data_IF_778600864286
#
_entry.id   IF_778600864286
#
_cell.length_a   1.000
_cell.length_b   1.000
_cell.length_c   1.000
_cell.angle_alpha   90.00
_cell.angle_beta   90.00
_cell.angle_gamma   90.00
#
_symmetry.space_group_name_H-M   'P 1'
#
loop_
_entity.id
_entity.type
_entity.pdbx_description
1 polymer ?
#
# COMPACT_ATOMS: atom_id res chain seq x y z
N UNK A 1 4.06 -2.24 -18.31
CA UNK A 1 5.74 -2.71 -18.54
C UNK A 1 6.23 -1.29 -17.67
N UNK A 2 6.66 -1.88 -16.80
CA UNK A 2 7.44 -0.93 -15.27
C UNK A 2 8.52 -0.69 -15.68
N UNK A 3 9.37 0.44 -14.52
CA UNK A 3 11.03 0.55 -15.18
C UNK A 3 11.28 0.93 -16.11
N UNK A 4 10.38 1.37 -17.39
CA UNK A 4 11.57 1.84 -18.71
C UNK A 4 10.75 3.52 -18.35
N UNK A 5 12.23 3.87 -19.68
CA UNK A 5 11.60 5.33 -19.72
C UNK A 5 10.31 5.52 -20.28
N UNK A 6 9.70 7.05 -20.35
CA UNK A 6 9.00 7.33 -20.63
C UNK A 6 8.96 7.74 -22.00
N UNK A 7 9.24 7.10 -23.31
CA UNK A 7 9.60 7.23 -24.88
C UNK A 7 8.87 5.57 -25.31
N UNK A 8 8.62 5.82 -26.51
CA UNK A 8 7.89 5.09 -27.47
C UNK A 8 8.86 4.24 -27.91
N UNK A 9 8.46 2.36 -27.20
CA UNK A 9 9.23 1.56 -27.52
C UNK A 9 8.45 0.32 -27.83
N UNK A 10 9.23 -0.53 -29.25
CA UNK A 10 8.85 -1.44 -29.31
C UNK A 10 8.78 -2.75 -29.06
N UNK A 11 7.45 -3.26 -28.58
CA UNK A 11 7.54 -4.11 -27.54
C UNK A 11 7.20 -5.97 -28.35
N UNK A 12 7.39 -6.92 -28.78
CA UNK A 12 7.35 -8.33 -29.24
C UNK A 12 6.96 -9.10 -28.06
N UNK A 13 5.67 -9.90 -28.66
CA UNK A 13 4.78 -10.55 -27.77
C UNK A 13 4.70 -11.91 -28.76
N UNK A 14 5.24 -12.87 -28.12
CA UNK A 14 5.33 -14.29 -28.39
C UNK A 14 4.21 -15.56 -27.03
N UNK A 15 3.94 -16.53 -27.97
CA UNK A 15 3.53 -16.97 -26.84
C UNK A 15 4.21 -18.44 -27.41
N UNK A 16 4.75 -19.22 -26.05
CA UNK A 16 5.46 -20.65 -26.32
C UNK A 16 4.43 -21.74 -25.34
N UNK A 17 4.49 -22.41 -26.08
CA UNK A 17 3.84 -24.23 -25.62
C UNK A 17 5.00 -24.65 -24.69
N UNK A 18 3.90 -25.74 -24.49
CA UNK A 18 4.65 -26.72 -23.16
C UNK A 18 5.81 -27.60 -24.11
N UNK A 19 6.05 -27.50 -25.19
CA UNK A 19 6.91 -28.53 -26.11
C UNK A 19 7.57 -27.48 -26.71
N UNK A 20 7.77 -26.15 -26.07
CA UNK A 20 8.75 -24.93 -26.19
C UNK A 20 8.69 -24.41 -27.88
N UNK A 21 7.57 -24.49 -28.55
CA UNK A 21 7.43 -23.82 -30.09
C UNK A 21 6.86 -22.83 -29.33
N UNK A 22 7.13 -21.94 -30.53
CA UNK A 22 6.95 -20.27 -30.48
C UNK A 22 5.52 -19.90 -31.29
N UNK A 23 4.54 -19.45 -31.03
CA UNK A 23 4.15 -18.79 -32.14
C UNK A 23 4.26 -17.58 -32.86
N UNK A 24 3.94 -16.85 -33.56
CA UNK A 24 4.48 -15.80 -34.54
C UNK A 24 4.44 -14.35 -33.30
N UNK A 25 5.35 -13.68 -33.76
CA UNK A 25 5.66 -12.36 -33.32
C UNK A 25 4.35 -11.62 -33.15
N UNK A 26 3.67 -11.35 -32.56
CA UNK A 26 2.81 -9.69 -32.12
C UNK A 26 3.71 -8.03 -31.69
N UNK A 27 3.71 -7.38 -33.08
CA UNK A 27 4.60 -6.45 -32.56
C UNK A 27 3.47 -5.21 -32.14
N UNK A 28 3.73 -4.29 -31.16
CA UNK A 28 3.05 -2.89 -30.62
C UNK A 28 4.17 -2.15 -30.12
N UNK A 29 3.52 -1.02 -30.40
CA UNK A 29 4.53 0.04 -30.26
C UNK A 29 3.43 0.71 -29.31
N UNK A 30 4.18 1.06 -27.72
CA UNK A 30 3.97 1.41 -26.51
C UNK A 30 4.91 3.09 -26.37
N UNK A 31 3.79 3.99 -25.55
CA UNK A 31 5.27 4.62 -24.62
C UNK A 31 4.67 4.83 -22.96
N UNK A 32 5.48 4.01 -22.66
CA UNK A 32 5.65 4.01 -20.85
C UNK A 32 5.04 4.96 -19.82
N UNK A 33 4.26 4.77 -19.12
CA UNK A 33 4.21 5.69 -18.50
C UNK A 33 5.61 6.59 -17.44
N UNK A 34 5.04 7.75 -17.31
CA UNK A 34 6.95 8.20 -16.48
C UNK A 34 6.02 7.84 -14.74
N UNK A 35 6.76 7.33 -13.93
CA UNK A 35 6.70 7.29 -12.73
C UNK A 35 7.65 7.96 -11.89
N UNK A 36 7.22 8.32 -10.85
CA UNK A 36 8.38 8.74 -9.70
C UNK A 36 8.10 8.76 -8.47
N UNK A 37 8.80 8.24 -7.28
CA UNK A 37 8.09 8.22 -6.11
C UNK A 37 7.60 9.25 -5.60
N UNK A 38 6.74 9.12 -4.46
CA UNK A 38 6.80 10.39 -4.00
C UNK A 38 7.99 11.18 -2.82
N UNK A 39 8.34 12.07 -3.04
CA UNK A 39 9.55 12.16 -2.26
C UNK A 39 8.89 12.51 -0.58
N UNK A 40 9.47 11.72 0.35
CA UNK A 40 8.89 11.17 1.74
C UNK A 40 9.49 12.30 2.40
N UNK A 41 10.38 12.87 2.31
CA UNK A 41 11.04 14.51 2.95
C UNK A 41 9.50 15.32 2.97
N UNK A 42 8.76 15.13 1.92
CA UNK A 42 7.71 16.42 1.73
C UNK A 42 6.26 15.78 2.37
N UNK A 43 6.41 14.67 2.43
CA UNK A 43 5.51 14.32 3.13
C UNK A 43 5.20 14.79 4.82
N UNK A 44 3.62 14.57 5.14
CA UNK A 44 3.30 14.78 6.54
C UNK A 44 2.19 13.90 6.61
N UNK A 45 0.99 14.08 7.65
CA UNK A 45 -0.19 13.22 8.12
C UNK A 45 -1.05 14.74 9.02
N UNK A 46 -1.82 13.92 8.93
CA UNK A 46 -3.53 15.18 9.27
C UNK A 46 -3.67 13.88 10.34
N UNK A 47 -4.01 14.90 11.89
CA UNK A 47 -4.02 14.23 13.03
C UNK A 47 -5.98 14.06 12.84
N UNK A 48 -6.46 13.48 11.82
CA UNK A 48 -8.22 13.01 11.68
C UNK A 48 -8.02 11.75 11.78
N UNK A 49 -7.30 10.91 11.74
CA UNK A 49 -7.49 9.52 11.35
C UNK A 49 -8.51 8.70 12.60
N UNK A 50 -8.70 7.59 12.74
CA UNK A 50 -9.58 7.07 13.74
C UNK A 50 -8.00 5.87 14.70
N UNK A 51 -7.46 6.17 15.07
CA UNK A 51 -6.20 5.49 15.36
C UNK A 51 -5.99 5.65 16.54
N UNK A 52 -5.51 4.84 17.38
CA UNK A 52 -4.62 5.10 18.89
C UNK A 52 -3.46 4.07 18.50
N UNK A 53 -2.19 5.20 18.47
CA UNK A 53 -0.86 4.72 18.45
C UNK A 53 -0.52 3.51 19.63
N UNK A 54 0.05 2.64 19.88
CA UNK A 54 1.25 2.20 20.42
C UNK A 54 1.71 3.12 21.32
N UNK A 55 1.75 2.91 22.79
CA UNK A 55 2.13 3.90 24.04
C UNK A 55 3.43 3.75 23.88
N UNK A 56 4.74 2.97 23.36
CA UNK A 56 5.87 2.82 23.21
C UNK A 56 6.30 4.60 22.56
N UNK A 57 7.22 4.82 23.30
CA UNK A 57 7.11 6.85 22.98
C UNK A 57 8.28 7.04 21.88
N UNK A 58 8.38 5.50 20.71
CA UNK A 58 9.26 6.33 19.78
C UNK A 58 8.58 5.44 18.17
N UNK A 59 7.72 4.87 18.64
CA UNK A 59 7.60 3.37 17.87
C UNK A 59 6.46 3.43 17.14
N UNK A 60 5.87 4.28 16.91
CA UNK A 60 4.32 4.27 16.29
C UNK A 60 3.57 5.90 16.23
N UNK A 61 4.47 6.51 15.24
CA UNK A 61 3.24 7.55 14.72
C UNK A 61 3.36 7.44 13.59
N UNK A 62 2.59 7.99 12.89
CA UNK A 62 2.23 8.12 11.67
C UNK A 62 3.22 8.33 10.43
N UNK A 63 4.67 9.11 10.86
CA UNK A 63 5.77 9.52 10.40
C UNK A 63 6.40 7.65 9.82
N UNK A 64 6.21 6.62 10.59
CA UNK A 64 6.87 5.01 9.97
C UNK A 64 6.14 5.13 8.95
N UNK A 65 5.15 5.51 8.73
CA UNK A 65 4.33 5.02 7.60
C UNK A 65 5.45 5.54 5.94
N UNK A 66 5.89 6.48 5.97
CA UNK A 66 6.52 6.99 5.04
C UNK A 66 8.34 7.33 5.47
N UNK A 67 8.88 6.84 6.37
CA UNK A 67 10.11 7.24 7.00
C UNK A 67 11.68 6.86 6.03
N UNK A 68 10.93 5.51 5.38
CA UNK A 68 11.67 5.03 4.43
C UNK A 68 12.55 4.00 5.02
N UNK A 69 12.03 3.06 5.96
CA UNK A 69 12.52 2.37 7.00
C UNK A 69 11.97 1.39 6.51
N UNK A 70 12.34 -0.02 6.15
CA UNK A 70 11.38 -1.01 5.83
C UNK A 70 12.06 -2.11 6.54
N UNK A 71 11.01 -2.84 7.68
CA UNK A 71 11.63 -4.00 7.82
C UNK A 71 12.19 -3.98 9.38
N UNK A 72 12.30 -2.93 10.14
CA UNK A 72 11.91 -2.95 11.82
C UNK A 72 10.78 -2.66 12.31
N UNK A 73 11.43 -2.98 13.43
CA UNK A 73 10.27 -2.42 14.53
C UNK A 73 9.69 -1.19 14.54
N UNK A 74 10.27 -0.36 13.99
CA UNK A 74 9.93 1.17 13.58
C UNK A 74 8.71 1.29 12.53
N UNK A 75 7.32 0.69 12.87
CA UNK A 75 6.27 0.72 12.23
C UNK A 75 4.87 1.71 12.95
N UNK A 76 3.52 1.63 11.91
CA UNK A 76 2.93 2.30 12.66
C UNK A 76 1.53 0.95 12.75
N UNK A 77 1.83 1.20 14.48
CA UNK A 77 0.58 0.13 14.68
C UNK A 77 -0.56 0.91 15.27
N UNK A 78 -1.72 0.14 14.83
CA UNK A 78 -3.10 0.75 15.70
C UNK A 78 -3.08 -0.35 16.75
N UNK A 79 -3.43 -0.17 18.15
CA UNK A 79 -3.43 -0.91 19.28
C UNK A 79 -4.73 -1.39 19.81
N UNK A 80 -4.85 -2.49 20.33
CA UNK A 80 -5.63 -3.05 20.80
C UNK A 80 -6.09 -2.71 22.48
N UNK A 81 -5.81 -1.73 22.64
CA UNK A 81 -6.20 -1.61 23.94
C UNK A 81 -7.93 -1.34 24.82
N UNK A 82 -8.08 -1.33 26.07
CA UNK A 82 -8.78 -1.10 26.77
C UNK A 82 -9.58 -0.01 26.32
N UNK A 83 -11.17 0.35 25.46
CA UNK A 83 -11.44 1.44 24.92
C UNK A 83 -11.25 2.06 23.73
N UNK A 84 -11.11 0.82 22.79
CA UNK A 84 -10.70 1.20 21.35
C UNK A 84 -12.09 0.03 20.79
N UNK A 85 -12.84 1.03 20.07
CA UNK A 85 -14.04 0.22 19.36
C UNK A 85 -13.84 -0.68 18.47
N UNK A 86 -13.19 -1.66 18.39
CA UNK A 86 -12.54 -2.42 17.39
C UNK A 86 -13.89 -2.87 16.19
N UNK A 87 -15.09 -2.21 16.21
CA UNK A 87 -16.22 -2.33 15.18
C UNK A 87 -16.13 -1.12 14.13
N UNK A 88 -15.31 -0.68 14.03
CA UNK A 88 -14.71 0.46 13.26
C UNK A 88 -13.42 0.24 13.02
N UNK A 89 -13.01 0.46 11.20
CA UNK A 89 -11.68 0.20 10.90
C UNK A 89 -10.72 1.25 11.26
N UNK A 90 -9.62 1.38 11.67
CA UNK A 90 -8.52 1.92 12.07
C UNK A 90 -7.88 3.11 10.82
N UNK A 91 -7.87 3.91 10.88
CA UNK A 91 -7.71 4.89 9.63
C UNK A 91 -6.51 6.05 10.12
N UNK A 92 -5.31 6.66 9.17
CA UNK A 92 -4.59 7.03 8.77
C UNK A 92 -4.54 7.86 7.91
N UNK A 93 -4.38 9.66 7.47
CA UNK A 93 -4.90 10.36 6.78
C UNK A 93 -3.04 10.59 6.30
N UNK A 94 -2.19 10.45 5.23
CA UNK A 94 -1.34 11.47 5.31
C UNK A 94 -1.36 12.66 3.97
N UNK A 95 -0.29 13.42 4.18
CA UNK A 95 -0.31 14.70 3.11
C UNK A 95 0.64 14.39 2.17
N UNK A 96 0.76 13.94 1.08
CA UNK A 96 1.72 13.91 0.45
C UNK A 96 2.69 15.43 -0.07
N UNK A 97 2.43 16.66 0.49
CA UNK A 97 2.98 17.68 0.33
C UNK A 97 2.35 18.56 -0.88
N UNK A 98 1.71 17.60 -2.01
CA UNK A 98 1.34 18.24 -3.32
C UNK A 98 0.24 17.06 -3.95
N UNK A 99 -0.93 17.41 -5.15
CA UNK A 99 -1.46 16.28 -5.53
C UNK A 99 -0.64 15.87 -6.54
N UNK A 100 -0.50 14.37 -6.26
CA UNK A 100 -0.22 13.27 -7.06
C UNK A 100 -1.30 12.24 -7.88
N UNK A 101 -0.91 12.18 -9.20
CA UNK A 101 -1.95 11.32 -9.89
C UNK A 101 -1.09 9.84 -9.63
N UNK A 102 -1.54 9.20 -8.55
CA UNK A 102 -1.20 7.70 -8.29
C UNK A 102 -1.04 6.81 -9.21
N UNK A 103 0.17 6.24 -9.37
CA UNK A 103 -0.39 4.54 -9.77
C UNK A 103 -0.37 3.10 -9.45
N UNK A 104 0.33 3.25 -8.54
CA UNK A 104 0.80 2.51 -7.55
C UNK A 104 1.08 2.62 -5.78
N UNK A 105 0.67 1.69 -4.91
CA UNK A 105 1.53 2.19 -3.48
C UNK A 105 2.11 0.55 -3.27
N UNK A 106 2.86 0.74 -2.59
CA UNK A 106 3.76 -0.26 -2.04
C UNK A 106 3.03 -0.65 -0.46
N UNK A 107 2.65 -1.51 -0.23
CA UNK A 107 2.43 -1.57 1.80
C UNK A 107 3.78 -2.99 2.63
N UNK A 108 4.14 -2.47 3.09
CA UNK A 108 5.24 -3.12 3.96
C UNK A 108 4.83 -3.52 4.98
N UNK A 109 4.16 -4.79 5.54
CA UNK A 109 3.70 -4.71 6.93
C UNK A 109 4.91 -5.06 7.67
N UNK A 110 4.39 -5.36 8.90
CA UNK A 110 5.80 -5.39 10.47
C UNK A 110 6.08 -6.11 10.03
N UNK A 111 7.64 -6.84 9.90
CA UNK A 111 8.48 -7.64 10.22
C UNK A 111 9.59 -7.72 11.28
N UNK A 112 9.51 -8.37 11.99
CA UNK A 112 10.47 -8.97 13.03
C UNK A 112 12.27 -9.01 12.83
N UNK A 113 12.61 -8.06 12.46
CA UNK A 113 14.35 -8.21 11.55
C UNK A 113 14.20 -8.89 10.74
N UNK A 114 15.35 -9.94 10.89
CA UNK A 114 15.67 -10.25 9.66
C UNK A 114 14.48 -11.67 9.41
N UNK A 115 13.98 -12.43 10.67
CA UNK A 115 13.31 -13.51 10.87
C UNK A 115 12.20 -13.74 10.08
N UNK A 116 11.61 -12.59 10.08
CA UNK A 116 9.95 -12.44 9.21
C UNK A 116 8.55 -12.65 9.49
N UNK A 117 9.24 -12.90 11.23
CA UNK A 117 8.39 -14.06 12.14
C UNK A 117 6.99 -13.67 12.73
N UNK A 118 7.26 -12.10 12.40
CA UNK A 118 5.91 -11.49 12.35
C UNK A 118 4.76 -10.80 11.11
N UNK A 119 4.94 -11.91 10.27
CA UNK A 119 4.57 -11.52 9.05
C UNK A 119 3.09 -12.09 8.68
N UNK A 120 2.13 -11.56 8.67
CA UNK A 120 1.14 -12.07 8.51
C UNK A 120 0.26 -12.80 9.69
N UNK A 121 0.81 -12.17 10.78
CA UNK A 121 -0.12 -12.04 12.48
C UNK A 121 -0.81 -11.29 12.21
N UNK A 122 -1.77 -11.81 13.69
CA UNK A 122 -2.92 -10.65 14.05
C UNK A 122 -2.23 -9.28 13.77
N UNK A 123 -1.49 -8.86 13.80
CA UNK A 123 -0.83 -7.38 13.29
C UNK A 123 -0.93 -6.73 11.94
N UNK A 124 -1.06 -7.96 11.15
CA UNK A 124 -0.80 -7.23 9.64
C UNK A 124 -1.92 -7.20 9.23
N UNK A 125 -2.12 -5.85 8.40
CA UNK A 125 -3.32 -5.83 7.55
C UNK A 125 -4.09 -6.30 6.56
N UNK A 126 -4.79 -7.08 6.86
CA UNK A 126 -5.65 -7.86 6.05
C UNK A 126 -6.79 -7.01 4.84
N UNK A 127 -7.35 -6.43 5.31
CA UNK A 127 -8.02 -5.58 4.35
C UNK A 127 -7.85 -4.50 4.62
N UNK A 128 -8.05 -3.37 2.99
CA UNK A 128 -6.85 -2.55 3.05
C UNK A 128 -8.21 -1.51 2.08
N UNK A 129 -8.55 -0.34 2.75
CA UNK A 129 -9.22 0.76 1.58
C UNK A 129 -8.21 2.09 1.73
N UNK A 130 -8.38 2.63 0.16
CA UNK A 130 -7.37 3.37 0.17
C UNK A 130 -8.53 4.76 -0.36
N UNK A 131 -8.59 5.86 0.68
CA UNK A 131 -9.06 6.97 -0.41
C UNK A 131 -8.46 8.71 -0.20
N UNK A 132 -8.94 9.80 -1.12
CA UNK A 132 -8.15 10.72 -2.16
C UNK A 132 -8.97 11.63 -1.45
N UNK A 133 -8.56 12.81 -1.25
CA UNK A 133 -8.49 14.25 -0.80
C UNK A 133 -7.91 15.27 -1.15
N UNK A 134 -8.60 16.35 -1.68
CA UNK A 134 -7.79 17.60 -1.88
C UNK A 134 -7.99 18.51 -1.38
N UNK A 135 -9.03 18.56 -0.34
CA UNK A 135 -8.70 20.12 0.81
C UNK A 135 -8.51 19.50 1.90
N UNK A 136 -7.79 20.79 3.05
CA UNK A 136 -7.32 20.04 4.60
C UNK A 136 -8.22 20.19 5.48
N UNK A 137 -9.35 21.55 5.30
CA UNK A 137 -10.77 21.37 6.29
C UNK A 137 -11.86 20.71 6.51
N UNK A 138 -10.84 19.37 6.35
CA UNK A 138 -11.51 18.57 7.17
C UNK A 138 -10.80 18.13 8.59
N UNK A 139 -11.84 17.28 10.03
CA UNK A 139 -11.51 17.40 11.21
C UNK A 139 -11.63 15.63 11.39
N UNK A 140 -12.18 15.08 10.92
CA UNK A 140 -12.32 13.71 10.97
C UNK A 140 -12.52 12.95 9.34
N UNK A 141 -12.29 11.51 9.22
CA UNK A 141 -12.32 10.71 8.23
C UNK A 141 -13.86 10.01 8.50
N UNK A 142 -14.81 10.62 7.35
CA UNK A 142 -15.69 10.29 7.42
C UNK A 142 -16.49 10.64 5.97
N UNK A 143 -16.22 9.32 5.01
CA UNK A 143 -16.40 9.19 3.53
C UNK A 143 -18.09 8.72 3.25
N UNK A 144 -19.33 8.54 4.42
CA UNK A 144 -20.33 8.21 4.56
C UNK A 144 -21.14 9.64 4.57
N UNK A 145 -20.16 10.83 5.32
CA UNK A 145 -20.91 11.84 5.59
C UNK A 145 -20.32 12.78 4.94
N UNK A 146 -19.52 12.62 3.97
CA UNK A 146 -18.27 14.27 3.12
C UNK A 146 -18.34 13.59 2.01
N UNK A 147 -18.47 13.63 1.17
CA UNK A 147 -18.24 13.78 -0.49
C UNK A 147 -17.12 14.66 -1.33
N UNK A 148 -16.18 14.96 -0.31
CA UNK A 148 -15.32 15.15 -0.51
C UNK A 148 -13.69 13.88 -0.30
N UNK A 149 -14.41 12.72 0.03
CA UNK A 149 -13.64 11.70 -0.27
C UNK A 149 -13.56 10.85 -1.24
N UNK A 150 -13.18 10.66 -1.82
CA UNK A 150 -12.79 9.37 -3.01
C UNK A 150 -11.92 8.34 -2.92
N UNK A 151 -12.86 7.09 -2.94
CA UNK A 151 -12.13 5.75 -2.91
C UNK A 151 -11.03 5.38 -4.11
N UNK A 152 -10.06 5.27 -3.81
CA UNK A 152 -9.32 4.92 -4.89
C UNK A 152 -9.00 3.54 -4.94
N UNK A 153 -8.84 2.57 -3.80
CA UNK A 153 -8.81 1.29 -3.58
C UNK A 153 -9.74 0.46 -2.86
N UNK A 154 -9.72 -0.71 -2.81
CA UNK A 154 -10.05 -1.53 -2.16
C UNK A 154 -10.29 -2.75 -2.31
N UNK A 155 -9.32 -3.81 -1.29
CA UNK A 155 -8.96 -5.04 -1.16
C UNK A 155 -8.47 -5.32 -0.34
N UNK A 156 -7.44 -6.73 -0.84
CA UNK A 156 -7.10 -7.92 0.46
C UNK A 156 -5.87 -8.02 0.47
N UNK A 157 -5.17 -7.84 0.89
CA UNK A 157 -3.59 -8.26 1.19
C UNK A 157 -3.26 -9.64 1.10
N UNK A 158 -2.97 -10.24 0.27
CA UNK A 158 -2.60 -12.05 -0.48
C UNK A 158 -1.54 -11.92 0.45
N UNK A 159 -1.34 -13.18 0.68
CA UNK A 159 -0.25 -14.42 0.78
C UNK A 159 0.61 -14.62 -0.66
N UNK A 160 1.64 -15.32 -0.48
CA UNK A 160 2.62 -15.37 -1.75
C UNK A 160 1.67 -16.31 -2.88
N UNK A 161 1.19 -17.02 -2.23
CA UNK A 161 0.21 -18.22 -3.17
C UNK A 161 -1.26 -17.33 -3.69
N UNK A 162 -1.25 -16.22 -3.32
CA UNK A 162 -2.89 -15.62 -3.66
C UNK A 162 -4.20 -15.89 -2.71
N UNK A 163 -3.33 -16.69 -1.82
CA UNK A 163 -4.52 -16.86 -0.58
C UNK A 163 -4.97 -15.81 0.62
N UNK A 164 -6.06 -16.00 1.25
CA UNK A 164 -6.45 -14.65 2.09
C UNK A 164 -5.58 -15.16 3.49
N UNK A 165 -4.73 -13.79 3.92
CA UNK A 165 -4.21 -13.97 4.98
C UNK A 165 -5.13 -14.55 6.55
N UNK A 166 -5.14 -15.92 7.04
CA UNK A 166 -6.19 -16.58 7.77
C UNK A 166 -5.69 -15.97 9.18
N UNK A 167 -6.80 -15.68 9.99
CA UNK A 167 -6.65 -15.75 11.23
C UNK A 167 -5.50 -15.96 12.56
N UNK A 168 -5.30 -17.86 12.06
CA UNK A 168 -4.45 -18.10 13.16
C UNK A 168 -2.49 -18.07 12.15
N UNK A 169 -1.95 -18.12 12.76
CA UNK A 169 -0.72 -18.02 12.72
C UNK A 169 0.09 -19.41 11.92
N UNK A 170 0.05 -19.01 10.89
CA UNK A 170 0.47 -20.45 9.94
C UNK A 170 1.82 -20.19 9.79
N UNK A 171 2.59 -21.37 9.38
CA UNK A 171 4.11 -20.82 9.06
C UNK A 171 4.22 -20.52 7.54
N UNK A 172 5.28 -19.37 7.85
CA UNK A 172 5.89 -19.04 6.34
C UNK A 172 6.62 -19.95 5.04
N UNK A 173 5.95 -19.48 3.95
CA UNK A 173 6.86 -20.02 2.99
C UNK A 173 8.18 -18.95 2.55
N UNK A 174 8.82 -19.91 2.00
CA UNK A 174 9.81 -18.90 1.58
C UNK A 174 9.47 -17.68 0.71
N UNK A 175 8.42 -17.98 -0.59
CA UNK A 175 7.42 -17.15 -1.46
C UNK A 175 6.65 -15.93 -0.15
N UNK A 176 6.08 -16.50 0.63
CA UNK A 176 6.05 -15.30 2.20
C UNK A 176 6.86 -14.03 2.05
N UNK A 177 8.44 -15.12 2.61
CA UNK A 177 9.41 -13.96 3.25
C UNK A 177 9.54 -12.74 1.96
N UNK A 178 9.77 -13.33 0.62
CA UNK A 178 9.89 -12.73 -0.33
C UNK A 178 8.93 -11.53 -0.45
N UNK A 179 7.54 -11.84 -0.49
CA UNK A 179 6.61 -10.90 -1.06
C UNK A 179 6.85 -9.66 0.68
N UNK A 180 6.97 -9.88 1.74
CA UNK A 180 7.51 -9.29 2.84
C UNK A 180 8.45 -8.26 2.89
N UNK A 181 9.33 -8.99 1.92
CA UNK A 181 10.52 -7.63 1.77
C UNK A 181 10.33 -7.10 0.34
N UNK A 182 9.40 -7.27 -0.94
CA UNK A 182 9.39 -6.62 -1.58
C UNK A 182 7.92 -5.99 -1.58
N UNK A 183 7.27 -6.03 -0.51
CA UNK A 183 6.32 -5.36 -0.42
C UNK A 183 4.94 -6.28 -0.94
N UNK A 184 3.50 -5.31 -0.17
CA UNK A 184 2.45 -6.20 -1.47
C UNK A 184 2.26 -4.52 -2.31
N UNK A 185 1.96 -4.24 -3.76
CA UNK A 185 1.93 -3.68 -4.28
C UNK A 185 0.39 -3.69 -4.87
N UNK A 186 -0.43 -2.26 -4.62
CA UNK A 186 -1.53 -2.00 -5.21
C UNK A 186 -1.18 -0.88 -6.07
N UNK A 187 -2.12 -1.39 -6.73
CA UNK A 187 -2.12 -0.61 -8.42
C UNK A 187 -3.56 0.24 -8.25
N UNK A 188 -3.23 1.40 -8.64
CA UNK A 188 -4.61 2.31 -8.60
C UNK A 188 -4.89 2.71 -10.27
N UNK A 189 -5.84 3.33 -10.59
CA UNK A 189 -6.89 3.06 -12.14
C UNK A 189 -6.03 4.20 -12.45
N UNK A 190 -5.74 4.07 -13.61
CA UNK A 190 -5.46 5.42 -14.68
C UNK A 190 -6.32 6.69 -15.11
N UNK A 191 -7.54 6.53 -14.58
CA UNK A 191 -8.29 7.14 -15.04
C UNK A 191 -8.94 8.12 -13.61
N UNK A 192 -8.00 7.63 -12.02
CA UNK A 192 -8.34 8.71 -10.56
C UNK A 192 -7.37 9.97 -11.20
N UNK A 193 -8.35 10.75 -10.98
CA UNK A 193 -8.04 12.28 -10.61
C UNK A 193 -6.37 12.59 -9.63
N UNK A 194 -5.87 13.68 -9.34
CA UNK A 194 -4.54 13.83 -8.60
C UNK A 194 -5.58 13.83 -7.21
N UNK A 195 -4.45 13.49 -5.91
CA UNK A 195 -4.93 13.99 -4.37
C UNK A 195 -3.79 14.09 -3.40
N UNK A 196 -4.08 15.17 -3.15
CA UNK A 196 -2.78 15.09 -1.89
C UNK A 196 -2.76 14.82 -0.60
N UNK A 197 -3.89 14.31 -0.35
CA UNK A 197 -4.18 13.85 1.29
C UNK A 197 -4.98 12.80 0.65
N UNK A 198 -4.11 11.26 1.29
CA UNK A 198 -4.30 10.20 1.34
C UNK A 198 -4.98 9.38 2.58
N UNK A 199 -6.08 8.43 2.69
CA UNK A 199 -6.31 8.00 3.70
C UNK A 199 -6.36 6.59 3.68
N UNK A 200 -5.62 5.71 4.75
CA UNK A 200 -5.43 4.52 4.85
C UNK A 200 -6.56 4.39 5.79
N UNK A 201 -6.72 3.09 5.56
CA UNK A 201 -8.21 2.16 6.08
C UNK A 201 -7.72 0.94 6.52
#
# INVERSE_FOLDING_TARGET
IRGMEAVPSEFSVVVKDRWGHLSESKEISLTPYYEEEVDKKKMGYLAIGEYKGYLAPNANTPKNLYDGIIGSNNTFMTLTTAGYDFTKPSSVTLDLGKKFKLSRMIVYGRRNGTDYSSIFDGLYPKEIEIWGRNDNNVTKFDPENDEGWVRLYQGVLPRADGSVIPAAIVPLTDADKELARDGNELEFSVDLDAYRYVTFV
#
